data_IF_289376129516
#
_entry.id   IF_289376129516
#
_cell.length_a   1.000
_cell.length_b   1.000
_cell.length_c   1.000
_cell.angle_alpha   90.00
_cell.angle_beta   90.00
_cell.angle_gamma   90.00
#
_symmetry.space_group_name_H-M   'P 1'
#
loop_
_entity.id
_entity.type
_entity.pdbx_description
1 polymer ?
#
# COMPACT_ATOMS: atom_id res chain seq x y z
N UNK A 1 5.53 6.61 -7.61
CA UNK A 1 4.72 5.78 -8.51
C UNK A 1 4.92 5.38 -9.72
N UNK A 2 5.25 6.19 -10.83
CA UNK A 2 5.39 5.96 -12.55
C UNK A 2 6.68 5.65 -12.66
N UNK A 3 7.73 5.43 -11.94
CA UNK A 3 9.07 4.90 -11.66
C UNK A 3 8.95 3.87 -10.82
N UNK A 4 8.49 3.27 -9.83
CA UNK A 4 8.02 2.05 -9.37
C UNK A 4 7.30 0.99 -10.35
N UNK A 5 6.28 1.57 -11.26
CA UNK A 5 5.77 0.68 -12.72
C UNK A 5 6.65 0.97 -13.42
N UNK A 6 7.68 1.67 -14.32
CA UNK A 6 8.39 1.40 -15.14
C UNK A 6 9.40 0.35 -14.88
N UNK A 7 9.85 0.17 -13.96
CA UNK A 7 10.47 -0.84 -13.74
C UNK A 7 9.68 -1.77 -13.49
N UNK A 8 8.77 -2.47 -12.87
CA UNK A 8 7.94 -3.75 -12.88
C UNK A 8 7.42 -3.71 -14.31
N UNK A 9 7.14 -3.07 -15.10
CA UNK A 9 7.00 -2.94 -16.20
C UNK A 9 7.81 -3.52 -17.24
N UNK A 10 9.09 -3.07 -17.19
CA UNK A 10 10.25 -3.48 -17.57
C UNK A 10 10.04 -5.10 -17.45
N UNK A 11 10.24 -5.47 -15.75
CA UNK A 11 10.71 -6.71 -15.47
C UNK A 11 9.78 -7.62 -16.02
N UNK A 12 8.41 -7.46 -16.15
CA UNK A 12 7.16 -8.40 -16.95
C UNK A 12 7.98 -7.97 -18.25
N UNK A 13 8.08 -7.66 -19.23
CA UNK A 13 7.87 -7.04 -20.39
C UNK A 13 9.38 -8.24 -20.70
N UNK A 14 10.29 -8.65 -20.15
CA UNK A 14 11.59 -9.44 -20.43
C UNK A 14 10.92 -10.51 -19.64
N UNK A 15 10.39 -11.01 -18.91
CA UNK A 15 9.70 -12.02 -18.82
C UNK A 15 9.20 -12.47 -19.73
N UNK A 16 8.28 -11.86 -20.39
CA UNK A 16 7.14 -12.43 -21.38
C UNK A 16 8.12 -12.02 -22.72
N UNK A 17 9.18 -11.38 -23.17
CA UNK A 17 9.86 -11.27 -23.83
C UNK A 17 10.43 -12.72 -24.24
N UNK A 18 11.31 -13.14 -22.90
CA UNK A 18 11.90 -14.59 -22.70
C UNK A 18 11.11 -15.96 -23.45
N UNK A 19 9.48 -15.34 -22.53
CA UNK A 19 8.89 -16.75 -22.77
C UNK A 19 7.91 -16.87 -23.92
N UNK A 20 8.52 -15.71 -25.49
CA UNK A 20 7.57 -15.39 -26.62
C UNK A 20 8.77 -15.82 -27.58
N UNK A 21 10.25 -15.82 -27.12
CA UNK A 21 11.01 -16.05 -28.23
C UNK A 21 10.83 -17.57 -29.13
N UNK A 22 10.43 -17.11 -30.28
CA UNK A 22 11.03 -18.75 -31.25
C UNK A 22 12.02 -18.95 -30.93
N UNK A 23 12.29 -20.32 -30.71
CA UNK A 23 13.51 -21.67 -30.80
C UNK A 23 13.25 -22.49 -31.47
N UNK A 24 12.29 -22.51 -32.52
CA UNK A 24 12.67 -23.27 -32.94
C UNK A 24 13.75 -23.84 -34.11
N UNK A 25 13.88 -22.63 -34.87
CA UNK A 25 15.11 -22.54 -35.69
C UNK A 25 15.79 -21.30 -35.57
N UNK A 26 16.61 -21.26 -34.62
CA UNK A 26 16.94 -20.08 -34.31
C UNK A 26 18.77 -19.78 -35.06
N UNK A 27 19.01 -18.87 -36.08
CA UNK A 27 19.92 -18.49 -36.35
C UNK A 27 21.74 -19.12 -35.40
N UNK A 28 22.61 -18.99 -35.97
CA UNK A 28 23.71 -19.76 -35.07
C UNK A 28 24.08 -18.82 -34.57
N UNK A 29 24.58 -19.09 -32.64
CA UNK A 29 24.84 -18.02 -32.10
C UNK A 29 23.28 -17.29 -31.11
N UNK A 30 22.64 -17.84 -31.63
CA UNK A 30 21.16 -17.16 -31.07
C UNK A 30 20.41 -18.46 -30.03
N UNK A 31 20.33 -17.83 -29.16
CA UNK A 31 19.09 -18.28 -28.08
C UNK A 31 17.44 -17.92 -28.42
N UNK A 32 17.20 -17.60 -29.57
CA UNK A 32 15.78 -17.17 -30.04
C UNK A 32 15.84 -15.74 -30.50
N UNK A 33 14.61 -15.82 -31.17
CA UNK A 33 14.19 -14.26 -31.37
C UNK A 33 13.17 -13.94 -31.56
N UNK A 34 12.26 -12.89 -31.84
CA UNK A 34 11.01 -12.40 -31.99
C UNK A 34 10.67 -11.49 -32.81
N UNK A 35 10.02 -11.24 -33.37
CA UNK A 35 9.34 -10.17 -34.19
C UNK A 35 7.86 -9.50 -33.78
N UNK A 36 8.24 -7.76 -33.58
CA UNK A 36 7.16 -7.60 -32.65
C UNK A 36 6.86 -6.62 -33.92
N UNK A 37 5.25 -6.12 -33.79
CA UNK A 37 4.61 -4.72 -34.11
C UNK A 37 4.30 -3.54 -33.17
N UNK A 38 4.72 -2.58 -32.86
CA UNK A 38 4.31 -1.68 -32.28
C UNK A 38 4.15 -0.26 -32.37
N UNK A 39 3.48 0.54 -32.17
CA UNK A 39 3.02 2.20 -32.44
C UNK A 39 3.51 2.14 -34.49
N UNK A 40 3.28 1.27 -35.25
CA UNK A 40 3.57 1.46 -36.81
C UNK A 40 5.20 1.02 -37.01
N UNK A 41 6.03 0.41 -35.71
CA UNK A 41 7.36 -0.13 -36.26
C UNK A 41 7.49 -1.75 -36.35
N UNK A 42 8.24 -2.01 -37.12
CA UNK A 42 8.50 -3.61 -37.29
C UNK A 42 9.31 -3.63 -36.25
N UNK A 43 9.50 -4.80 -35.42
CA UNK A 43 10.80 -4.71 -34.04
C UNK A 43 11.38 -6.38 -34.55
N UNK A 44 12.72 -6.54 -34.92
CA UNK A 44 13.08 -7.26 -34.43
C UNK A 44 14.13 -7.56 -33.50
N UNK A 45 13.68 -8.51 -32.53
CA UNK A 45 14.88 -8.33 -30.89
C UNK A 45 15.39 -10.08 -31.29
N UNK A 46 16.34 -10.22 -30.87
CA UNK A 46 17.52 -11.59 -30.54
C UNK A 46 17.67 -11.23 -29.85
N UNK A 47 17.92 -12.81 -29.17
CA UNK A 47 19.05 -13.07 -27.72
C UNK A 47 20.15 -14.04 -27.93
N UNK A 48 20.84 -13.59 -28.22
CA UNK A 48 22.10 -14.21 -28.50
C UNK A 48 22.47 -15.36 -26.70
N UNK A 49 22.77 -16.32 -27.47
CA UNK A 49 23.43 -17.25 -26.09
C UNK A 49 24.42 -16.96 -25.22
N UNK A 50 25.52 -16.39 -26.00
CA UNK A 50 26.35 -15.83 -25.00
C UNK A 50 26.44 -14.16 -25.62
N UNK A 51 26.87 -13.83 -26.43
CA UNK A 51 27.41 -12.45 -27.16
C UNK A 51 26.70 -11.97 -28.59
N UNK A 52 26.72 -11.16 -29.08
CA UNK A 52 26.42 -10.66 -30.55
C UNK A 52 28.03 -10.96 -31.55
N UNK A 53 28.44 -11.82 -32.33
CA UNK A 53 29.46 -11.44 -33.11
C UNK A 53 30.82 -10.30 -32.81
N UNK A 54 29.63 -9.06 -32.97
CA UNK A 54 30.70 -7.85 -32.30
C UNK A 54 29.96 -7.15 -31.44
N UNK A 55 29.74 -6.65 -29.97
CA UNK A 55 29.72 -5.70 -29.43
C UNK A 55 28.98 -4.62 -29.48
N UNK A 56 27.94 -3.73 -29.22
CA UNK A 56 27.17 -2.58 -30.19
C UNK A 56 28.16 -1.56 -29.05
N UNK A 57 28.45 -0.18 -29.70
CA UNK A 57 29.03 0.77 -28.55
C UNK A 57 28.45 0.97 -27.46
N UNK A 58 26.62 1.17 -27.62
CA UNK A 58 25.72 1.70 -27.07
C UNK A 58 25.19 0.57 -26.35
N UNK A 59 25.12 0.16 -25.12
CA UNK A 59 24.83 -1.03 -24.61
C UNK A 59 23.60 -0.32 -23.53
N UNK A 60 21.89 -0.45 -23.56
CA UNK A 60 21.62 0.28 -22.89
C UNK A 60 21.13 -0.38 -21.29
N UNK A 61 21.04 -0.36 -20.60
CA UNK A 61 21.46 -0.97 -18.56
C UNK A 61 20.02 -0.16 -18.21
N UNK A 62 19.37 -1.02 -17.59
CA UNK A 62 18.08 -1.49 -17.50
C UNK A 62 18.52 -0.99 -16.00
N UNK A 63 18.73 -0.16 -15.31
CA UNK A 63 19.17 -0.12 -13.63
C UNK A 63 18.25 1.28 -13.14
N UNK A 64 18.39 2.30 -14.37
CA UNK A 64 17.95 3.70 -13.43
C UNK A 64 16.53 3.34 -13.09
N UNK A 65 15.79 2.41 -13.38
CA UNK A 65 14.13 2.49 -13.13
C UNK A 65 14.44 1.68 -11.92
N UNK A 66 14.88 0.96 -11.75
CA UNK A 66 15.09 0.35 -9.94
C UNK A 66 15.72 1.30 -8.73
N UNK A 67 17.17 1.95 -9.78
CA UNK A 67 17.37 3.22 -8.50
C UNK A 67 16.44 4.27 -8.10
N UNK A 68 15.94 4.70 -9.03
CA UNK A 68 14.99 6.06 -9.06
C UNK A 68 13.75 5.51 -8.03
N UNK A 69 13.52 4.22 -8.44
CA UNK A 69 12.26 3.90 -7.54
C UNK A 69 12.56 3.59 -5.73
N UNK A 70 13.49 3.29 -5.59
CA UNK A 70 14.36 3.37 -4.37
C UNK A 70 14.29 4.25 -3.52
N UNK A 71 15.32 5.25 -4.53
CA UNK A 71 15.76 6.86 -3.83
C UNK A 71 14.23 7.60 -3.83
N UNK A 72 12.87 7.67 -4.32
CA UNK A 72 11.89 8.39 -4.32
C UNK A 72 11.19 7.35 -3.53
N UNK A 73 10.78 6.42 -3.07
CA UNK A 73 10.66 5.78 -1.82
C UNK A 73 10.84 6.25 -0.87
N UNK A 74 12.56 6.09 -0.63
CA UNK A 74 13.16 6.42 0.77
C UNK A 74 12.54 7.81 0.79
N UNK A 75 12.55 8.56 0.21
CA UNK A 75 12.41 10.18 -0.09
C UNK A 75 10.93 10.08 0.54
N UNK A 76 9.81 9.64 -0.37
CA UNK A 76 8.76 9.38 0.48
C UNK A 76 8.57 8.65 1.52
N UNK A 77 9.45 7.68 2.08
CA UNK A 77 9.52 7.29 3.48
C UNK A 77 9.77 8.64 4.53
N UNK A 78 10.57 8.96 4.15
CA UNK A 78 11.38 10.19 5.22
C UNK A 78 9.91 11.73 5.34
N UNK A 79 9.23 11.71 4.13
CA UNK A 79 8.42 12.93 3.83
C UNK A 79 7.27 12.13 4.80
N UNK A 80 6.92 11.13 4.58
CA UNK A 80 5.72 11.09 5.18
C UNK A 80 5.58 9.99 6.43
N UNK A 81 6.60 9.36 7.00
CA UNK A 81 6.72 8.74 8.56
C UNK A 81 7.64 9.27 9.03
N UNK A 82 9.11 9.46 8.69
CA UNK A 82 9.88 10.05 9.41
C UNK A 82 10.16 11.92 9.81
N UNK A 83 9.24 12.92 9.33
CA UNK A 83 9.52 13.44 9.33
C UNK A 83 8.59 14.27 10.95
N UNK A 84 7.26 13.07 10.99
CA UNK A 84 6.36 12.97 12.48
C UNK A 84 6.16 11.82 12.77
N UNK A 85 7.61 10.96 13.43
CA UNK A 85 7.51 9.03 13.58
C UNK A 85 6.47 9.11 14.72
N UNK A 86 6.37 9.79 15.30
CA UNK A 86 5.35 9.48 16.79
C UNK A 86 3.79 9.73 16.54
N UNK A 87 3.32 10.23 15.19
CA UNK A 87 2.06 10.42 14.58
C UNK A 87 1.95 9.75 13.49
N UNK A 88 2.65 9.26 12.58
CA UNK A 88 2.68 8.53 11.56
C UNK A 88 3.24 7.25 11.39
N UNK A 89 4.41 6.80 12.32
CA UNK A 89 4.81 5.65 12.38
C UNK A 89 4.98 5.21 12.79
N UNK A 90 4.75 5.51 15.18
CA UNK A 90 4.78 4.64 15.30
C UNK A 90 2.97 3.86 16.23
N UNK A 91 3.14 3.13 16.80
CA UNK A 91 1.83 2.53 16.82
C UNK A 91 1.29 3.77 18.23
N UNK A 92 -0.12 4.04 18.24
CA UNK A 92 -0.56 4.84 19.31
C UNK A 92 -0.52 4.13 20.92
N UNK A 93 -0.41 4.98 21.44
CA UNK A 93 0.46 5.03 23.40
C UNK A 93 1.67 4.52 23.07
N UNK A 94 2.46 4.16 21.93
CA UNK A 94 4.10 3.35 22.06
C UNK A 94 4.60 4.39 22.91
N UNK A 95 5.44 3.60 23.99
CA UNK A 95 6.70 4.52 24.75
C UNK A 95 7.94 5.25 24.43
N UNK A 96 8.03 4.55 22.77
CA UNK A 96 8.89 4.75 22.18
C UNK A 96 9.28 6.47 21.69
N UNK A 97 10.33 6.70 21.55
CA UNK A 97 10.73 8.27 20.92
C UNK A 97 10.58 8.12 19.49
N UNK A 98 10.15 9.23 18.62
CA UNK A 98 10.47 9.32 17.39
C UNK A 98 11.67 9.03 16.86
N UNK A 99 12.75 9.20 17.43
CA UNK A 99 14.33 8.86 17.05
C UNK A 99 14.32 7.41 17.18
N UNK A 100 13.99 6.55 18.19
CA UNK A 100 14.20 5.28 18.01
C UNK A 100 13.20 4.35 17.19
N UNK A 101 11.94 4.85 17.11
CA UNK A 101 11.40 4.38 16.17
C UNK A 101 12.22 4.19 14.63
N UNK A 102 12.63 5.52 14.17
CA UNK A 102 13.31 6.02 12.77
C UNK A 102 14.46 4.44 12.81
N UNK A 103 15.20 4.88 14.10
CA UNK A 103 16.17 4.11 14.14
C UNK A 103 16.10 2.33 13.63
N UNK A 104 14.54 1.96 14.08
CA UNK A 104 14.32 0.42 14.28
C UNK A 104 13.65 0.35 12.80
N UNK A 105 12.99 1.48 12.00
CA UNK A 105 12.90 1.23 10.70
C UNK A 105 13.88 1.41 9.92
N UNK A 106 15.17 2.19 10.04
CA UNK A 106 16.43 2.02 9.19
C UNK A 106 16.95 0.63 9.56
N UNK A 107 17.28 0.96 10.59
CA UNK A 107 18.27 -0.34 11.19
C UNK A 107 17.41 -2.17 10.52
N UNK A 108 16.33 -2.37 10.08
CA UNK A 108 15.58 -3.07 9.81
C UNK A 108 16.26 -2.89 8.28
N UNK A 109 15.56 -2.14 7.45
CA UNK A 109 15.90 -1.70 5.87
C UNK A 109 17.91 -2.22 5.51
N UNK A 110 18.58 -1.73 6.46
CA UNK A 110 19.57 -2.23 6.49
C UNK A 110 20.22 -3.87 6.76
N UNK A 111 19.68 -4.29 7.76
CA UNK A 111 19.90 -5.54 8.22
C UNK A 111 19.08 -6.36 7.01
N UNK A 112 18.48 -6.37 6.89
CA UNK A 112 17.39 -7.12 5.93
C UNK A 112 18.43 -7.38 4.77
N UNK A 113 18.92 -6.36 3.81
CA UNK A 113 19.66 -6.57 2.95
C UNK A 113 20.78 -7.69 3.32
N UNK A 114 21.83 -7.60 4.55
CA UNK A 114 22.73 -8.25 4.80
C UNK A 114 22.20 -9.34 5.07
N UNK A 115 21.16 -10.06 5.72
CA UNK A 115 20.55 -10.99 5.87
C UNK A 115 20.38 -11.53 5.12
N UNK A 116 19.46 -10.92 3.47
CA UNK A 116 19.09 -11.52 2.46
C UNK A 116 20.30 -12.56 1.79
N UNK A 117 21.40 -11.49 1.92
CA UNK A 117 22.63 -11.75 0.60
C UNK A 117 23.49 -12.89 1.35
N UNK A 118 23.15 -13.22 2.72
CA UNK A 118 23.92 -14.28 3.58
C UNK A 118 23.27 -15.63 3.49
N UNK A 119 21.99 -15.23 3.03
CA UNK A 119 20.91 -16.36 2.77
C UNK A 119 20.97 -16.98 1.40
N UNK A 120 21.34 -15.89 0.37
CA UNK A 120 21.35 -16.45 -0.83
C UNK A 120 22.57 -16.94 -1.29
N UNK A 121 23.87 -16.65 -0.44
CA UNK A 121 25.15 -17.33 -0.86
C UNK A 121 25.51 -18.02 0.10
N UNK A 122 24.38 -18.37 1.00
CA UNK A 122 24.81 -19.68 1.83
C UNK A 122 24.50 -21.34 1.40
N UNK A 123 24.95 -22.45 1.30
CA UNK A 123 24.31 -23.65 0.94
C UNK A 123 22.66 -24.01 0.82
N UNK A 124 21.94 -22.54 1.41
CA UNK A 124 20.59 -22.82 1.05
C UNK A 124 20.16 -21.91 -0.18
N UNK A 125 20.80 -21.51 -0.48
CA UNK A 125 21.00 -20.99 -1.79
C UNK A 125 20.81 -21.71 -3.47
N UNK A 126 21.60 -22.77 -2.71
CA UNK A 126 21.35 -24.44 -3.78
C UNK A 126 19.79 -24.92 -3.86
N UNK A 127 18.80 -24.42 -2.74
CA UNK A 127 17.87 -25.03 -2.55
C UNK A 127 16.67 -24.15 -2.76
N UNK A 128 15.86 -23.48 -4.15
CA UNK A 128 15.68 -22.16 -4.14
C UNK A 128 14.37 -22.09 -3.48
N UNK A 129 13.47 -23.74 -3.22
CA UNK A 129 12.19 -23.57 -2.80
C UNK A 129 12.67 -23.42 -1.11
N UNK A 130 13.17 -23.90 -0.92
CA UNK A 130 13.49 -23.67 0.86
C UNK A 130 13.89 -22.33 0.87
N UNK A 131 15.25 -22.06 0.07
CA UNK A 131 14.60 -20.46 0.41
C UNK A 131 14.27 -19.50 0.13
N UNK A 132 12.91 -19.74 -0.67
CA UNK A 132 11.89 -19.14 -0.69
C UNK A 132 10.97 -19.16 0.51
N UNK A 133 11.34 -19.92 0.95
CA UNK A 133 10.44 -20.31 2.46
C UNK A 133 10.85 -19.86 3.54
N UNK A 134 11.99 -19.66 3.59
CA UNK A 134 12.57 -19.02 4.46
C UNK A 134 12.75 -17.59 4.52
N UNK A 135 12.76 -17.26 3.50
CA UNK A 135 12.90 -15.52 2.49
C UNK A 135 10.79 -15.29 3.26
N UNK A 136 9.92 -16.05 3.06
CA UNK A 136 8.67 -15.68 3.11
C UNK A 136 8.41 -15.41 4.65
N UNK A 137 8.66 -16.39 5.69
CA UNK A 137 8.80 -16.61 6.97
C UNK A 137 9.67 -15.42 7.56
N UNK A 138 10.47 -14.98 7.30
CA UNK A 138 10.99 -13.84 7.67
C UNK A 138 10.80 -12.54 7.27
N UNK A 139 9.95 -12.14 6.28
CA UNK A 139 9.26 -11.32 5.76
C UNK A 139 8.32 -11.08 6.69
N UNK A 140 7.57 -12.11 6.71
CA UNK A 140 6.00 -12.59 7.63
C UNK A 140 6.05 -12.02 9.32
N UNK A 141 7.91 -12.50 9.71
CA UNK A 141 8.04 -12.05 10.97
C UNK A 141 8.48 -10.76 11.57
N UNK A 142 8.97 -10.13 10.11
CA UNK A 142 9.65 -8.96 10.18
C UNK A 142 8.45 -7.76 10.11
N UNK A 143 7.03 -8.20 9.58
CA UNK A 143 5.58 -7.76 9.71
C UNK A 143 4.75 -7.93 11.21
N UNK A 144 5.16 -8.90 10.94
CA UNK A 144 4.26 -8.93 12.50
C UNK A 144 5.22 -8.09 13.78
N UNK A 145 6.84 -8.20 13.76
CA UNK A 145 7.41 -7.46 14.56
C UNK A 145 7.65 -6.05 14.65
N UNK A 146 6.97 -5.25 13.42
CA UNK A 146 6.94 -3.91 13.20
C UNK A 146 4.96 -3.49 13.62
N UNK A 147 4.36 -4.60 13.18
CA UNK A 147 3.21 -4.25 13.96
C UNK A 147 3.01 -4.65 15.80
N UNK A 148 3.77 -4.82 16.32
CA UNK A 148 4.24 -4.39 17.70
C UNK A 148 4.88 -2.47 18.03
N UNK A 149 5.53 -2.15 17.00
CA UNK A 149 6.14 -1.16 16.93
C UNK A 149 5.37 -0.11 16.43
N UNK A 150 4.73 -0.14 15.27
CA UNK A 150 4.70 0.57 14.28
C UNK A 150 3.14 0.46 14.41
N UNK A 151 2.14 1.67 13.81
CA UNK A 151 1.30 1.62 13.11
C UNK A 151 1.14 0.74 12.50
N UNK A 152 -0.19 0.10 11.95
CA UNK A 152 -0.60 -0.83 10.87
C UNK A 152 -0.17 -0.52 9.68
N UNK A 153 -0.41 0.28 9.22
CA UNK A 153 0.23 1.48 8.18
C UNK A 153 1.67 1.18 8.21
N UNK A 154 2.38 1.64 9.19
CA UNK A 154 3.71 1.71 9.49
C UNK A 154 4.71 0.37 9.23
N UNK A 155 3.85 -0.60 9.58
CA UNK A 155 4.24 -1.41 9.42
C UNK A 155 4.50 -2.42 8.06
N UNK A 156 3.35 -2.35 7.74
CA UNK A 156 3.34 -2.42 6.15
C UNK A 156 4.06 -1.83 5.26
N UNK A 157 4.04 -0.80 5.60
CA UNK A 157 5.61 0.58 4.19
C UNK A 157 6.40 -0.09 4.73
N UNK A 158 6.96 -0.49 6.16
CA UNK A 158 8.19 -0.75 6.28
C UNK A 158 8.73 -2.31 5.84
N UNK A 159 7.88 -3.17 5.59
CA UNK A 159 7.56 -4.17 4.95
C UNK A 159 8.08 -4.45 3.80
N UNK A 160 7.40 -3.51 3.22
CA UNK A 160 8.04 -3.13 1.94
C UNK A 160 8.60 -2.43 1.81
N UNK A 161 9.13 -1.52 2.28
CA UNK A 161 10.70 -0.75 1.73
C UNK A 161 11.81 -2.07 2.38
N UNK A 162 11.23 -2.93 3.23
CA UNK A 162 12.57 -4.04 3.47
C UNK A 162 12.48 -4.75 1.67
N UNK A 163 11.28 -5.14 1.44
CA UNK A 163 11.00 -5.83 0.11
C UNK A 163 11.83 -4.96 -1.05
N UNK A 164 11.50 -4.04 -0.95
CA UNK A 164 12.11 -2.67 -2.19
C UNK A 164 14.08 -2.68 -2.23
N UNK A 165 14.10 -2.80 -0.80
CA UNK A 165 15.74 -2.73 -0.44
C UNK A 165 16.62 -3.71 -0.63
N UNK A 166 15.63 -4.76 -0.61
CA UNK A 166 16.34 -6.24 -1.16
C UNK A 166 16.38 -6.04 -2.82
N UNK A 167 15.12 -6.09 -3.60
CA UNK A 167 15.10 -5.83 -4.76
C UNK A 167 16.04 -5.06 -5.37
N UNK A 168 16.39 -3.33 -4.75
CA UNK A 168 17.36 -2.78 -5.27
C UNK A 168 18.48 -3.24 -5.34
N UNK A 169 19.34 -3.75 -3.94
CA UNK A 169 20.24 -4.02 -3.84
C UNK A 169 20.61 -5.36 -4.77
N UNK A 170 19.56 -6.25 -5.11
CA UNK A 170 20.44 -7.56 -5.92
C UNK A 170 20.48 -6.68 -7.08
N UNK A 171 19.86 -5.60 -7.87
CA UNK A 171 20.60 -4.60 -8.74
C UNK A 171 21.38 -4.07 -8.49
N UNK A 172 21.73 -3.52 -7.46
CA UNK A 172 22.80 -1.96 -7.47
C UNK A 172 24.64 -3.48 -7.19
N UNK A 173 24.20 -4.49 -6.49
CA UNK A 173 25.15 -5.22 -5.79
C UNK A 173 25.39 -6.23 -6.68
N UNK A 174 24.81 -7.02 -7.25
CA UNK A 174 24.89 -8.09 -7.40
C UNK A 174 24.59 -8.39 -9.19
N UNK A 175 23.50 -7.99 -9.65
CA UNK A 175 23.26 -8.27 -11.45
C UNK A 175 23.79 -7.19 -11.96
N UNK A 176 24.07 -5.64 -11.45
CA UNK A 176 24.91 -5.08 -12.62
C UNK A 176 26.31 -5.02 -12.68
N UNK A 177 26.95 -5.38 -11.16
CA UNK A 177 27.99 -5.99 -11.90
C UNK A 177 28.76 -7.25 -12.07
N UNK A 178 27.92 -8.27 -12.57
CA UNK A 178 27.92 -9.83 -12.68
C UNK A 178 27.50 -8.96 -14.55
N UNK A 179 26.67 -9.04 -14.94
CA UNK A 179 26.57 -8.10 -16.18
C UNK A 179 27.87 -7.11 -17.04
N UNK A 180 28.20 -6.36 -15.56
CA UNK A 180 29.67 -5.37 -16.47
C UNK A 180 30.57 -6.49 -16.50
N UNK A 181 30.60 -7.45 -15.60
CA UNK A 181 31.82 -8.88 -15.68
C UNK A 181 31.61 -9.12 -17.04
N UNK A 182 30.34 -9.71 -17.69
CA UNK A 182 30.16 -10.86 -18.48
C UNK A 182 30.48 -9.85 -20.00
N UNK A 183 30.15 -8.11 -20.26
CA UNK A 183 30.05 -7.72 -21.41
C UNK A 183 31.64 -7.16 -21.11
N UNK A 184 32.34 -7.25 -20.14
CA UNK A 184 34.19 -6.38 -19.83
C UNK A 184 35.07 -8.17 -20.55
N UNK A 185 34.29 -9.29 -20.36
CA UNK A 185 34.99 -10.45 -20.42
C UNK A 185 35.24 -10.79 -22.10
N UNK A 186 33.49 -10.21 -22.33
CA UNK A 186 33.57 -11.03 -23.99
C UNK A 186 34.27 -9.55 -24.98
N UNK A 187 34.02 -8.38 -24.63
CA UNK A 187 34.95 -7.20 -25.42
C UNK A 187 36.59 -7.75 -25.47
N UNK A 188 37.30 -8.42 -24.11
CA UNK A 188 38.26 -8.55 -23.73
C UNK A 188 38.86 -9.93 -24.13
N UNK A 189 37.99 -10.52 -24.93
CA UNK A 189 38.27 -12.01 -25.41
C UNK A 189 38.27 -13.27 -24.47
N UNK A 190 37.82 -12.83 -23.28
CA UNK A 190 38.29 -13.74 -22.21
C UNK A 190 36.94 -14.48 -21.73
N UNK A 191 36.85 -16.19 -21.78
CA UNK A 191 35.91 -16.33 -21.09
C UNK A 191 35.14 -16.03 -19.63
N UNK A 192 34.08 -15.63 -20.15
CA UNK A 192 33.21 -15.25 -18.90
C UNK A 192 32.96 -16.09 -17.86
N UNK A 193 32.89 -15.73 -16.40
CA UNK A 193 33.11 -16.87 -15.13
C UNK A 193 31.00 -16.82 -15.14
N UNK A 194 31.26 -18.43 -15.34
CA UNK A 194 29.20 -18.99 -15.57
C UNK A 194 29.26 -18.40 -14.00
N UNK A 195 29.76 -18.66 -12.98
CA UNK A 195 29.01 -18.16 -11.45
C UNK A 195 28.20 -17.02 -11.58
N UNK A 196 29.27 -15.99 -12.21
CA UNK A 196 28.34 -14.42 -12.43
C UNK A 196 26.70 -14.17 -12.58
N UNK A 197 26.63 -14.61 -13.72
CA UNK A 197 25.00 -14.80 -14.26
C UNK A 197 24.26 -15.72 -13.89
N UNK A 198 24.78 -16.31 -13.06
CA UNK A 198 23.79 -17.76 -12.27
C UNK A 198 23.60 -16.98 -11.09
N UNK A 199 24.07 -15.61 -10.28
CA UNK A 199 23.86 -15.10 -9.22
C UNK A 199 22.62 -14.63 -9.49
N UNK A 200 23.46 -13.55 -10.46
CA UNK A 200 22.37 -12.59 -11.06
C UNK A 200 21.16 -13.18 -11.58
N UNK A 201 21.04 -14.27 -11.96
CA UNK A 201 19.17 -15.28 -12.22
C UNK A 201 18.93 -15.08 -11.29
N UNK A 202 19.81 -16.09 -9.83
CA UNK A 202 18.56 -15.91 -8.72
C UNK A 202 18.03 -14.82 -8.23
N UNK A 203 19.23 -13.88 -8.15
CA UNK A 203 18.68 -12.81 -7.60
C UNK A 203 16.84 -12.09 -8.38
N UNK A 204 17.71 -12.32 -9.71
CA UNK A 204 16.47 -11.48 -10.54
C UNK A 204 15.26 -12.51 -10.43
N UNK A 205 15.20 -13.40 -10.17
CA UNK A 205 14.14 -13.99 -9.93
C UNK A 205 13.65 -14.05 -8.56
N UNK A 206 14.12 -13.52 -7.80
CA UNK A 206 13.50 -13.40 -6.38
C UNK A 206 12.75 -11.65 -6.15
N UNK A 207 13.42 -11.26 -7.01
CA UNK A 207 12.67 -9.32 -7.78
C UNK A 207 11.27 -10.19 -8.23
N UNK A 208 11.63 -10.90 -8.97
CA UNK A 208 10.34 -11.09 -9.84
C UNK A 208 9.29 -11.18 -9.42
N UNK A 209 9.47 -12.58 -8.49
CA UNK A 209 8.52 -13.11 -7.15
C UNK A 209 7.61 -11.71 -5.87
N UNK A 210 8.70 -11.12 -5.77
CA UNK A 210 8.77 -10.00 -4.56
C UNK A 210 7.40 -8.90 -5.58
N UNK A 211 7.74 -8.95 -6.98
CA UNK A 211 6.76 -7.70 -7.31
C UNK A 211 5.47 -7.19 -7.09
N UNK A 212 4.70 -8.96 -7.24
CA UNK A 212 3.14 -8.36 -6.85
C UNK A 212 2.93 -8.60 -4.84
N UNK A 213 3.76 -8.86 -4.35
CA UNK A 213 3.48 -8.32 -2.62
C UNK A 213 3.66 -7.28 -2.61
N UNK A 214 5.31 -6.73 -3.08
CA UNK A 214 5.43 -5.38 -3.42
C UNK A 214 4.65 -4.11 -3.97
N UNK A 215 3.97 -4.52 -4.76
CA UNK A 215 2.98 -3.75 -5.22
C UNK A 215 1.51 -3.83 -4.60
N UNK A 216 1.30 -4.87 -3.75
CA UNK A 216 -0.24 -4.53 -2.97
C UNK A 216 0.29 -3.63 -1.61
N UNK A 217 1.72 -3.89 -1.33
CA UNK A 217 2.14 -3.19 0.01
C UNK A 217 1.88 -1.57 -0.93
N UNK A 218 1.66 -1.07 -1.82
CA UNK A 218 2.62 0.01 -2.36
C UNK A 218 0.99 0.65 -2.80
N UNK A 219 0.35 0.05 -2.46
CA UNK A 219 -1.29 0.65 -3.02
C UNK A 219 -2.30 0.14 -1.22
N UNK A 220 -1.69 -0.49 -0.53
CA UNK A 220 -1.84 -0.60 0.91
C UNK A 220 -2.49 0.51 1.27
N UNK A 221 -2.72 1.85 1.28
CA UNK A 221 -3.14 2.79 2.12
C UNK A 221 -4.19 3.21 1.52
N UNK A 222 -5.24 2.61 0.52
CA UNK A 222 -6.05 2.44 0.12
C UNK A 222 -7.17 1.62 0.53
N UNK A 223 -6.25 0.43 1.36
CA UNK A 223 -7.49 -0.64 1.81
C UNK A 223 -7.18 -0.79 3.53
N UNK A 224 -7.92 0.23 4.27
CA UNK A 224 -7.71 0.47 5.77
C UNK A 224 -7.65 -0.82 6.60
N UNK A 225 -8.76 -1.91 6.18
CA UNK A 225 -9.40 -3.05 6.64
C UNK A 225 -8.01 -4.15 6.69
N UNK A 226 -7.18 -3.98 5.79
CA UNK A 226 -5.95 -4.61 5.97
C UNK A 226 -5.27 -4.70 7.26
N UNK A 227 -4.50 -2.76 6.84
CA UNK A 227 -3.47 -2.79 7.94
C UNK A 227 -4.28 -2.78 9.06
N UNK A 228 -5.02 -2.16 9.02
CA UNK A 228 -5.92 -1.74 10.72
C UNK A 228 -6.16 -2.79 11.51
N UNK A 229 -6.21 -3.83 10.97
CA UNK A 229 -6.46 -5.30 11.46
C UNK A 229 -5.33 -5.50 12.54
N UNK A 230 -5.96 -6.24 13.61
CA UNK A 230 -5.19 -7.12 14.50
C UNK A 230 -4.27 -7.98 13.74
N UNK A 231 -4.86 -9.21 12.94
CA UNK A 231 -4.28 -9.98 12.77
C UNK A 231 -3.60 -9.90 10.80
N UNK A 232 -3.49 -8.31 10.94
CA UNK A 232 -2.32 -7.59 9.62
C UNK A 232 -1.26 -8.45 8.81
N UNK A 233 -0.58 -8.81 9.76
CA UNK A 233 0.44 -9.85 9.62
C UNK A 233 0.06 -10.47 8.68
N UNK A 234 -0.98 -11.59 9.78
CA UNK A 234 -1.72 -12.72 8.75
C UNK A 234 -2.15 -12.36 7.27
N UNK A 235 -2.84 -11.64 7.33
CA UNK A 235 -3.52 -10.57 6.16
C UNK A 235 -2.95 -10.60 4.75
N UNK A 236 -1.66 -10.12 5.31
CA UNK A 236 -0.60 -9.59 4.42
C UNK A 236 0.57 -11.22 4.06
N UNK A 237 0.35 -12.26 4.68
CA UNK A 237 0.77 -13.29 5.08
C UNK A 237 0.05 -14.01 3.36
N UNK A 238 -1.10 -13.76 3.68
CA UNK A 238 -2.33 -14.70 2.59
C UNK A 238 -2.50 -14.04 1.33
N UNK A 239 -2.00 -12.32 1.55
CA UNK A 239 -2.34 -11.93 0.59
C UNK A 239 -0.83 -12.39 -0.76
N UNK A 240 0.54 -11.95 -0.21
CA UNK A 240 1.38 -12.60 -0.72
C UNK A 240 1.56 -14.22 -0.76
N UNK A 241 0.99 -15.38 -0.25
CA UNK A 241 0.80 -16.48 -1.10
C UNK A 241 0.28 -16.37 -2.17
N UNK A 242 -1.08 -15.84 -2.41
CA UNK A 242 -1.78 -15.41 -3.66
C UNK A 242 -0.92 -14.93 -4.49
N UNK A 243 -0.59 -13.92 -4.12
CA UNK A 243 0.70 -12.63 -5.22
C UNK A 243 1.76 -14.20 -5.53
N UNK A 244 1.94 -15.27 -4.78
CA UNK A 244 2.96 -16.01 -5.61
C UNK A 244 3.10 -16.46 -6.51
N UNK A 245 1.40 -16.93 -5.64
CA UNK A 245 0.80 -18.32 -6.38
C UNK A 245 0.22 -17.88 -7.74
N UNK A 246 0.03 -16.69 -8.00
CA UNK A 246 -0.10 -16.24 -9.31
C UNK A 246 0.88 -16.19 -9.97
N UNK A 247 1.85 -15.12 -9.49
CA UNK A 247 3.34 -15.28 -10.01
C UNK A 247 3.75 -16.20 -10.61
N UNK A 248 3.96 -17.32 -9.82
CA UNK A 248 4.61 -18.48 -9.78
C UNK A 248 4.08 -19.68 -11.45
N UNK A 249 2.45 -19.13 -11.64
CA UNK A 249 1.39 -19.48 -12.66
C UNK A 249 2.33 -18.70 -13.99
N UNK A 250 2.59 -17.51 -14.07
CA UNK A 250 2.47 -16.68 -15.19
C UNK A 250 3.82 -16.91 -15.63
N UNK A 251 5.23 -17.09 -14.42
CA UNK A 251 6.49 -17.89 -14.72
C UNK A 251 6.91 -19.14 -15.62
N UNK A 252 5.61 -20.10 -15.56
CA UNK A 252 5.85 -21.15 -15.45
C UNK A 252 5.01 -21.98 -16.67
N UNK A 253 3.53 -21.17 -17.03
CA UNK A 253 3.17 -21.42 -18.33
C UNK A 253 3.14 -21.52 -19.86
N UNK A 254 4.47 -21.18 -20.35
CA UNK A 254 5.07 -21.41 -21.60
C UNK A 254 5.70 -23.06 -21.59
N UNK A 255 6.10 -23.51 -20.80
CA UNK A 255 6.56 -24.65 -20.04
C UNK A 255 5.97 -25.48 -19.59
N UNK A 256 4.69 -25.33 -19.26
CA UNK A 256 3.82 -26.65 -18.05
C UNK A 256 2.54 -25.96 -17.77
N UNK A 257 1.26 -26.09 -17.90
CA UNK A 257 0.17 -25.93 -17.63
C UNK A 257 0.02 -26.74 -16.39
N UNK A 258 1.16 -27.40 -15.53
CA UNK A 258 0.55 -27.99 -14.30
C UNK A 258 0.26 -27.18 -13.18
N UNK A 259 0.50 -25.85 -13.26
CA UNK A 259 0.08 -24.77 -12.60
C UNK A 259 -1.31 -24.08 -12.96
N UNK A 260 -1.95 -24.03 -13.72
CA UNK A 260 -3.36 -23.80 -14.15
C UNK A 260 -4.00 -23.04 -12.99
N UNK A 261 -4.23 -24.04 -12.30
CA UNK A 261 -4.96 -24.19 -11.05
C UNK A 261 -4.92 -22.83 -10.14
N UNK A 262 -3.57 -22.36 -10.59
CA UNK A 262 -3.19 -21.39 -9.24
C UNK A 262 -3.77 -19.95 -9.63
N UNK A 263 -4.60 -19.70 -11.21
CA UNK A 263 -5.43 -18.34 -11.26
C UNK A 263 -6.80 -18.74 -11.06
N UNK A 264 -7.30 -19.83 -10.92
CA UNK A 264 -8.77 -19.22 -10.41
C UNK A 264 -8.47 -19.65 -8.32
N UNK A 265 -7.49 -20.57 -8.01
CA UNK A 265 -7.14 -20.62 -6.69
C UNK A 265 -6.76 -19.14 -6.16
N UNK A 266 -6.26 -18.72 -6.69
CA UNK A 266 -5.81 -17.17 -6.67
C UNK A 266 -6.81 -16.09 -6.17
N UNK A 267 -7.55 -16.19 -7.31
CA UNK A 267 -9.22 -15.51 -7.54
C UNK A 267 -9.90 -15.66 -6.18
N UNK A 268 -10.06 -16.91 -6.35
CA UNK A 268 -10.57 -17.44 -4.84
C UNK A 268 -10.32 -16.70 -3.53
N UNK A 269 -8.82 -17.05 -3.34
CA UNK A 269 -7.94 -16.40 -2.33
C UNK A 269 -8.08 -15.27 -2.23
N UNK A 270 -8.59 -14.52 -3.11
CA UNK A 270 -8.39 -12.84 -2.75
C UNK A 270 -9.71 -13.22 -2.54
N UNK A 271 -11.18 -13.34 -2.99
CA UNK A 271 -12.52 -13.17 -2.47
C UNK A 271 -12.28 -13.91 -1.22
N UNK A 272 -12.05 -14.10 -1.08
CA UNK A 272 -12.39 -15.26 0.73
C UNK A 272 -11.31 -13.85 1.77
N UNK A 273 -10.01 -13.45 1.47
CA UNK A 273 -9.72 -12.34 1.69
C UNK A 273 -10.51 -11.17 2.22
N UNK A 274 -10.69 -10.54 0.69
CA UNK A 274 -12.00 -9.75 0.95
C UNK A 274 -13.15 -9.84 2.06
N UNK A 275 -13.92 -11.12 1.83
CA UNK A 275 -14.58 -10.98 2.99
C UNK A 275 -14.04 -10.59 4.69
N UNK A 276 -13.00 -11.81 4.49
CA UNK A 276 -12.48 -11.76 6.13
C UNK A 276 -12.01 -10.46 6.35
N UNK A 277 -11.65 -9.50 5.58
CA UNK A 277 -11.01 -8.11 5.41
C UNK A 277 -11.94 -7.24 6.12
N UNK A 278 -13.12 -7.15 5.07
CA UNK A 278 -14.16 -6.22 4.85
C UNK A 278 -15.04 -6.27 6.39
N UNK A 279 -15.58 -4.95 6.55
CA UNK A 279 -16.72 -4.99 7.53
C UNK A 279 -18.10 -5.82 6.97
N UNK A 280 -17.85 -7.21 8.28
CA UNK A 280 -19.23 -7.92 7.74
C UNK A 280 -20.41 -7.18 8.33
N UNK A 281 -21.18 -6.76 7.42
CA UNK A 281 -22.13 -5.75 7.99
C UNK A 281 -23.19 -7.29 7.56
N UNK A 282 -23.23 -8.29 8.36
CA UNK A 282 -24.32 -9.01 8.55
C UNK A 282 -25.29 -7.96 9.55
N UNK A 283 -25.74 -7.21 8.93
CA UNK A 283 -26.96 -6.13 9.62
C UNK A 283 -28.40 -6.80 8.21
N UNK A 284 -28.93 -6.93 9.29
CA UNK A 284 -30.69 -7.07 8.27
C UNK A 284 -30.52 -6.29 6.99
N UNK A 285 -31.03 -6.74 5.65
CA UNK A 285 -30.81 -6.12 4.85
C UNK A 285 -31.93 -4.43 4.76
N UNK A 286 -32.80 -4.34 5.48
CA UNK A 286 -34.12 -3.41 6.14
C UNK A 286 -33.43 -2.16 6.23
N UNK A 287 -32.50 -2.26 6.70
CA UNK A 287 -31.49 -1.26 7.42
C UNK A 287 -30.58 -0.16 6.09
N UNK A 288 -30.65 -0.57 5.24
CA UNK A 288 -29.78 0.05 4.22
C UNK A 288 -31.10 0.89 3.42
N UNK A 289 -32.28 0.42 3.31
CA UNK A 289 -33.12 1.09 2.22
C UNK A 289 -33.83 2.53 2.78
N UNK A 290 -33.08 2.72 4.01
CA UNK A 290 -33.85 4.06 4.83
C UNK A 290 -32.20 4.89 4.74
N UNK A 291 -31.08 4.38 4.19
CA UNK A 291 -29.79 5.24 4.25
C UNK A 291 -30.79 6.94 3.33
N UNK A 292 -30.75 8.35 3.93
CA UNK A 292 -30.96 9.62 3.02
C UNK A 292 -30.42 9.30 1.74
N UNK A 293 -30.64 9.61 0.75
CA UNK A 293 -30.11 9.83 -0.53
C UNK A 293 -29.63 11.26 -0.49
N UNK A 294 -28.10 11.11 -0.31
CA UNK A 294 -27.39 12.44 -0.01
C UNK A 294 -27.33 12.97 -1.19
N UNK A 295 -28.85 14.33 -1.67
CA UNK A 295 -28.64 14.65 -2.55
C UNK A 295 -26.99 15.97 -2.74
N UNK A 296 -26.66 15.99 -3.47
CA UNK A 296 -25.44 16.71 -3.54
C UNK A 296 -25.72 17.92 -3.57
N UNK A 297 -25.76 18.91 -3.26
CA UNK A 297 -25.76 20.10 -3.18
C UNK A 297 -24.27 20.78 -3.70
N UNK A 298 -24.85 21.21 -5.32
CA UNK A 298 -23.20 22.18 -5.08
C UNK A 298 -23.31 23.41 -4.11
N UNK A 299 -21.80 23.98 -3.40
CA UNK A 299 -21.46 24.81 -2.38
C UNK A 299 -21.65 26.22 -3.52
N UNK A 300 -22.42 27.05 -3.32
CA UNK A 300 -22.42 28.57 -3.82
C UNK A 300 -21.17 28.59 -4.28
N UNK A 301 -20.96 29.35 -5.56
CA UNK A 301 -19.84 29.48 -5.66
C UNK A 301 -18.93 29.04 -6.59
N UNK A 302 -19.24 27.39 -6.96
CA UNK A 302 -18.61 26.77 -7.51
C UNK A 302 -19.40 26.14 -9.24
N UNK A 303 -19.58 27.01 -9.88
CA UNK A 303 -20.13 26.74 -11.05
C UNK A 303 -18.70 26.83 -12.39
N UNK A 304 -18.49 25.83 -12.59
CA UNK A 304 -17.53 25.74 -14.06
C UNK A 304 -18.33 26.16 -14.97
N UNK A 305 -18.36 27.30 -15.63
CA UNK A 305 -19.20 27.49 -16.87
C UNK A 305 -19.60 28.55 -16.55
N UNK A 306 -19.32 30.05 -16.68
CA UNK A 306 -19.53 31.46 -16.89
C UNK A 306 -20.67 31.49 -17.12
N UNK A 307 -21.99 32.30 -15.88
CA UNK A 307 -22.89 33.17 -15.92
C UNK A 307 -22.58 34.36 -14.60
N UNK A 308 -22.23 35.29 -14.81
CA UNK A 308 -22.23 35.95 -13.22
C UNK A 308 -23.84 35.80 -12.29
N UNK A 309 -23.11 36.40 -11.27
CA UNK A 309 -24.25 36.55 -10.59
C UNK A 309 -24.86 37.45 -10.18
N UNK A 310 -25.23 38.57 -10.94
CA UNK A 310 -26.00 39.26 -11.08
C UNK A 310 -27.47 40.00 -11.58
N UNK A 311 -27.71 38.11 -12.45
CA UNK A 311 -28.73 38.16 -13.14
C UNK A 311 -30.04 37.40 -12.18
N UNK A 312 -30.38 37.43 -10.72
CA UNK A 312 -31.46 36.65 -10.10
C UNK A 312 -32.39 37.27 -9.29
N UNK A 313 -33.64 37.89 -9.57
CA UNK A 313 -34.22 38.26 -8.38
C UNK A 313 -34.68 37.64 -7.32
N UNK A 314 -34.60 38.58 -6.71
CA UNK A 314 -34.79 38.88 -4.81
C UNK A 314 -36.20 37.51 -4.92
N UNK A 315 -35.43 36.91 -3.84
CA UNK A 315 -36.92 36.37 -3.60
C UNK A 315 -37.62 36.89 -1.96
N UNK A 316 -39.07 36.91 -1.90
CA UNK A 316 -39.20 37.66 -0.45
C UNK A 316 -38.87 37.08 0.81
N UNK A 317 -39.14 37.47 1.74
CA UNK A 317 -38.50 36.97 3.34
C UNK A 317 -39.76 36.70 3.72
N UNK A 318 -39.59 34.72 4.66
CA UNK A 318 -40.63 34.64 5.23
C UNK A 318 -40.85 34.81 6.17
N UNK A 319 -41.96 35.22 6.93
CA UNK A 319 -42.64 35.57 8.38
C UNK A 319 -41.76 34.30 9.43
N UNK A 320 -41.29 34.50 10.68
CA UNK A 320 -41.12 33.58 11.62
C UNK A 320 -42.83 33.11 12.17
N UNK A 321 -42.51 32.04 12.35
CA UNK A 321 -43.04 30.83 12.59
C UNK A 321 -42.54 30.77 14.03
N UNK A 322 -44.58 30.74 14.76
CA UNK A 322 -44.17 31.10 16.69
C UNK A 322 -43.68 29.43 17.17
N UNK A 323 -43.79 29.56 18.36
CA UNK A 323 -43.17 28.68 19.38
C UNK A 323 -44.60 27.77 19.68
N UNK A 324 -44.55 26.72 18.97
CA UNK A 324 -45.21 25.43 19.99
C UNK A 324 -44.63 24.67 21.33
N UNK A 325 -45.64 24.38 22.02
CA UNK A 325 -45.04 23.56 23.65
C UNK A 325 -44.41 21.99 23.77
N UNK A 326 -43.49 22.09 24.53
CA UNK A 326 -42.69 20.60 24.72
C UNK A 326 -43.60 19.84 25.39
N UNK A 327 -43.77 18.48 24.71
CA UNK A 327 -43.76 17.58 25.66
C UNK A 327 -42.59 16.51 25.80
N UNK A 328 -42.73 16.44 27.15
CA UNK A 328 -41.80 16.07 27.95
C UNK A 328 -41.68 14.04 27.48
N UNK A 329 -40.49 13.45 27.08
CA UNK A 329 -40.34 12.07 27.73
C UNK A 329 -39.06 11.90 27.16
N UNK A 330 -38.43 11.64 28.43
CA UNK A 330 -37.21 10.46 28.83
C UNK A 330 -35.76 11.34 28.94
N UNK A 331 -35.64 10.98 29.93
CA UNK A 331 -34.05 11.82 30.43
C UNK A 331 -33.01 10.79 30.58
N UNK A 332 -32.93 9.86 29.81
CA UNK A 332 -31.73 8.65 29.38
C UNK A 332 -30.93 8.70 27.99
N UNK A 333 -31.67 9.67 27.06
CA UNK A 333 -30.86 9.92 25.78
C UNK A 333 -29.80 11.23 25.88
N UNK A 334 -30.22 12.40 26.53
CA UNK A 334 -29.92 13.52 26.68
C UNK A 334 -27.91 13.28 27.47
N UNK A 335 -28.24 12.51 28.68
CA UNK A 335 -27.07 12.29 29.34
C UNK A 335 -25.78 11.76 28.66
N UNK A 336 -26.41 10.88 27.74
CA UNK A 336 -25.60 9.34 27.14
C UNK A 336 -24.88 10.54 25.71
N UNK A 337 -25.70 11.52 25.40
CA UNK A 337 -25.04 12.45 24.20
C UNK A 337 -24.04 13.58 24.34
N UNK A 338 -24.63 14.29 25.95
CA UNK A 338 -23.60 15.00 26.66
C UNK A 338 -22.24 14.72 26.74
N UNK A 339 -22.11 13.59 26.84
CA UNK A 339 -20.91 12.55 27.58
C UNK A 339 -19.80 12.17 26.22
N UNK A 340 -20.86 11.66 24.80
CA UNK A 340 -20.26 11.90 23.73
C UNK A 340 -19.85 13.34 23.07
N UNK A 341 -20.14 14.01 23.16
CA UNK A 341 -20.04 15.44 22.78
C UNK A 341 -18.80 15.88 23.69
N UNK A 342 -18.74 15.95 24.74
CA UNK A 342 -17.86 16.13 25.40
C UNK A 342 -16.52 15.51 25.29
N UNK A 343 -16.52 14.30 24.98
CA UNK A 343 -15.33 13.94 24.42
C UNK A 343 -14.86 13.86 23.36
N UNK A 344 -15.73 14.44 22.49
CA UNK A 344 -15.30 14.87 20.46
C UNK A 344 -14.95 16.50 20.97
N UNK A 345 -15.49 17.05 21.58
CA UNK A 345 -15.17 18.50 21.87
C UNK A 345 -13.07 18.08 22.18
N UNK A 346 -13.28 17.80 23.17
CA UNK A 346 -11.67 17.66 24.01
C UNK A 346 -10.99 16.70 22.75
N UNK A 347 -11.31 15.43 22.30
CA UNK A 347 -10.79 14.49 21.59
C UNK A 347 -10.62 14.63 20.11
N UNK A 348 -11.74 15.77 19.58
CA UNK A 348 -11.21 15.64 18.21
C UNK A 348 -11.56 16.82 17.24
N UNK A 349 -12.39 17.43 18.08
CA UNK A 349 -12.53 19.22 17.74
C UNK A 349 -11.34 20.04 17.58
N UNK A 350 -10.22 19.59 18.82
CA UNK A 350 -9.15 20.50 18.67
C UNK A 350 -8.52 20.71 17.42
N UNK A 351 -8.54 19.53 16.38
CA UNK A 351 -7.94 19.37 14.86
C UNK A 351 -9.13 19.57 13.84
N UNK A 352 -10.06 19.31 14.55
CA UNK A 352 -11.77 19.16 13.36
C UNK A 352 -12.65 19.89 14.06
N UNK A 353 -12.64 21.38 13.71
CA UNK A 353 -13.50 22.48 13.73
C UNK A 353 -12.86 23.57 12.86
N UNK A 354 -13.84 24.73 12.84
CA UNK A 354 -14.17 25.80 12.06
C UNK A 354 -12.54 26.75 12.45
N UNK A 355 -12.06 26.74 13.66
CA UNK A 355 -11.35 27.10 14.26
C UNK A 355 -10.01 26.16 14.68
N UNK A 356 -9.25 25.88 14.32
CA UNK A 356 -8.67 24.58 15.03
C UNK A 356 -8.20 25.13 15.82
N UNK A 357 -7.51 24.29 17.30
CA UNK A 357 -6.47 24.71 18.17
C UNK A 357 -5.20 24.05 18.16
N UNK A 358 -5.28 22.79 17.71
CA UNK A 358 -4.50 22.00 17.31
C UNK A 358 -2.87 22.37 16.34
N UNK A 359 -1.74 22.83 16.85
CA UNK A 359 -0.83 23.35 16.25
C UNK A 359 -0.41 22.72 14.65
N UNK A 360 -0.69 21.33 14.85
CA UNK A 360 -0.77 20.86 13.71
C UNK A 360 -1.26 20.82 12.43
N UNK A 361 -2.75 21.91 12.41
CA UNK A 361 -3.77 21.96 11.42
C UNK A 361 -4.34 23.82 11.68
N UNK A 362 -4.18 24.12 10.53
CA UNK A 362 -4.76 25.65 10.73
C UNK A 362 -6.01 25.40 10.53
N UNK A 363 -6.52 24.96 9.59
CA UNK A 363 -7.52 24.50 8.80
C UNK A 363 -8.50 23.39 9.17
N UNK A 364 -9.85 22.82 9.34
CA UNK A 364 -10.17 21.40 9.76
C UNK A 364 -9.35 20.43 8.32
N UNK A 365 -8.61 19.70 8.87
CA UNK A 365 -8.50 18.34 8.04
C UNK A 365 -9.68 17.87 6.88
N UNK A 366 -9.19 17.44 5.91
CA UNK A 366 -10.56 17.06 4.45
C UNK A 366 -11.53 17.88 5.03
N UNK A 367 -11.55 18.88 5.83
CA UNK A 367 -12.61 20.00 5.63
C UNK A 367 -14.14 19.08 6.45
N UNK A 368 -13.62 18.21 7.60
CA UNK A 368 -14.37 17.61 8.68
C UNK A 368 -14.52 18.37 9.70
N UNK A 369 -15.40 18.54 10.36
CA UNK A 369 -15.95 19.41 11.39
C UNK A 369 -16.68 18.95 12.63
N UNK A 370 -16.37 19.12 13.51
CA UNK A 370 -17.59 18.59 14.90
C UNK A 370 -17.96 19.80 15.51
N UNK A 371 -18.16 21.18 14.84
CA UNK A 371 -18.26 22.04 16.46
C UNK A 371 -20.09 21.96 16.62
N UNK A 372 -20.76 21.47 15.72
CA UNK A 372 -22.38 21.33 16.44
C UNK A 372 -22.68 19.79 16.42
N UNK A 373 -23.28 19.90 17.55
CA UNK A 373 -24.50 18.27 17.34
C UNK A 373 -24.85 17.77 16.12
N UNK A 374 -25.19 18.30 15.05
CA UNK A 374 -25.36 17.98 13.78
C UNK A 374 -24.36 17.66 13.26
N UNK A 375 -23.29 18.41 13.31
CA UNK A 375 -22.31 17.50 12.37
C UNK A 375 -21.54 16.14 12.49
N UNK A 376 -21.43 16.20 14.03
CA UNK A 376 -21.20 14.99 14.96
C UNK A 376 -22.06 13.50 14.69
N UNK A 377 -23.59 14.08 14.32
CA UNK A 377 -24.43 13.29 14.36
C UNK A 377 -24.55 12.40 12.53
N UNK A 378 -24.27 13.47 11.44
CA UNK A 378 -24.34 13.27 10.17
C UNK A 378 -22.74 12.27 10.03
N UNK A 379 -21.79 12.71 10.82
CA UNK A 379 -20.33 11.99 10.91
C UNK A 379 -20.35 11.35 11.59
N UNK A 380 -21.07 10.46 12.34
CA UNK A 380 -21.26 9.22 13.48
C UNK A 380 -20.78 7.73 12.70
N UNK A 381 -21.21 7.69 11.17
CA UNK A 381 -20.18 6.56 10.52
C UNK A 381 -18.64 6.95 9.99
N UNK A 382 -18.36 7.79 10.21
CA UNK A 382 -16.68 8.42 9.87
C UNK A 382 -16.32 8.27 11.37
N UNK A 383 -16.63 8.62 12.24
CA UNK A 383 -16.56 8.51 13.58
C UNK A 383 -16.54 6.89 13.87
N UNK A 384 -17.16 6.28 13.49
CA UNK A 384 -17.40 4.69 13.69
C UNK A 384 -16.50 4.12 13.06
N UNK A 385 -15.88 4.36 12.16
CA UNK A 385 -14.82 3.59 10.81
C UNK A 385 -13.57 3.95 11.75
N UNK A 386 -13.34 5.28 11.86
CA UNK A 386 -12.04 5.70 11.92
C UNK A 386 -11.32 5.90 13.39
N UNK A 387 -12.63 6.22 14.72
CA UNK A 387 -12.48 6.16 16.36
C UNK A 387 -12.36 5.23 16.58
N UNK A 388 -13.49 4.20 16.27
CA UNK A 388 -13.91 3.18 17.54
C UNK A 388 -13.35 1.94 16.77
N UNK A 389 -13.38 1.73 15.29
CA UNK A 389 -12.95 0.55 14.75
C UNK A 389 -11.70 0.39 14.09
N UNK A 390 -11.38 0.97 13.39
CA UNK A 390 -9.69 1.06 13.50
C UNK A 390 -8.87 2.15 13.85
N UNK A 391 -9.17 3.11 14.91
CA UNK A 391 -8.66 3.64 16.21
C UNK A 391 -7.66 4.50 15.23
N UNK A 392 -7.58 4.82 14.08
CA UNK A 392 -6.98 5.79 13.28
C UNK A 392 -7.03 6.93 13.82
N UNK A 393 -7.89 7.75 14.02
CA UNK A 393 -8.37 8.70 14.88
C UNK A 393 -8.53 8.54 16.35
N UNK A 394 -8.37 9.78 16.95
CA UNK A 394 -7.64 10.75 16.69
C UNK A 394 -5.96 10.37 16.79
N UNK A 395 -5.56 10.75 15.38
CA UNK A 395 -4.10 10.66 14.61
C UNK A 395 -2.86 10.80 15.44
N UNK A 396 -2.20 9.20 15.59
CA UNK A 396 -1.31 8.71 16.57
C UNK A 396 -1.79 8.83 18.03
N UNK A 397 -3.35 9.31 18.37
CA UNK A 397 -3.85 9.07 19.91
C UNK A 397 -3.22 10.25 20.14
N UNK A 398 -2.74 11.60 19.60
CA UNK A 398 -2.11 12.53 20.92
C UNK A 398 -3.09 13.17 21.28
N UNK A 399 -4.40 13.11 21.51
CA UNK A 399 -5.09 13.70 22.22
C UNK A 399 -5.77 12.78 23.38
N UNK A 400 -4.64 11.92 23.40
CA UNK A 400 -5.05 10.90 24.52
C UNK A 400 -6.28 10.00 24.82
N UNK A 401 -7.08 9.48 23.60
CA UNK A 401 -8.30 9.32 24.14
C UNK A 401 -8.31 7.31 24.22
N UNK A 402 -9.17 7.47 25.32
CA UNK A 402 -9.13 5.76 26.34
C UNK A 402 -9.92 5.23 25.41
N UNK A 403 -9.86 3.65 25.78
CA UNK A 403 -10.60 2.85 25.09
C UNK A 403 -11.72 3.10 25.82
N UNK A 404 -12.30 3.92 26.85
CA UNK A 404 -13.73 3.97 27.22
C UNK A 404 -14.23 4.77 26.66
N UNK A 405 -13.47 5.67 26.28
CA UNK A 405 -14.36 6.92 24.85
C UNK A 405 -14.70 6.38 23.96
N UNK A 406 -13.75 5.16 23.44
CA UNK A 406 -13.95 4.71 22.38
C UNK A 406 -15.61 4.06 22.38
N UNK A 407 -15.47 2.96 23.34
CA UNK A 407 -16.49 2.35 23.60
C UNK A 407 -17.99 3.07 23.87
N UNK A 408 -17.97 4.43 24.63
CA UNK A 408 -19.00 5.62 25.37
C UNK A 408 -19.27 5.73 23.57
N UNK A 409 -18.43 6.14 22.51
CA UNK A 409 -18.94 7.22 21.41
C UNK A 409 -19.47 5.39 20.41
N UNK A 410 -18.66 4.50 20.64
CA UNK A 410 -19.31 2.97 20.24
C UNK A 410 -20.84 2.92 20.17
N UNK A 411 -21.24 2.67 21.42
CA UNK A 411 -22.16 2.32 21.84
C UNK A 411 -23.28 3.75 21.67
N UNK A 412 -22.91 4.76 21.70
CA UNK A 412 -23.91 5.94 21.02
C UNK A 412 -24.36 5.70 19.67
N UNK A 413 -23.37 5.61 18.81
CA UNK A 413 -23.60 5.01 17.64
C UNK A 413 -24.27 3.83 17.07
N UNK A 414 -24.31 2.84 18.19
CA UNK A 414 -24.94 1.78 17.83
C UNK A 414 -26.68 1.84 18.52
N UNK A 415 -26.81 3.04 19.33
CA UNK A 415 -28.02 3.15 19.28
C UNK A 415 -28.49 3.98 18.34
N UNK A 416 -28.11 4.31 17.45
CA UNK A 416 -28.52 5.39 16.27
C UNK A 416 -28.16 7.11 16.14
N UNK A 417 -27.58 7.20 17.12
CA UNK A 417 -26.46 8.26 16.83
C UNK A 417 -27.53 9.76 17.27
N UNK A 418 -28.65 9.83 18.36
CA UNK A 418 -29.27 10.61 18.37
C UNK A 418 -28.73 11.41 19.41
N UNK A 419 -28.68 13.18 18.62
CA UNK A 419 -28.21 14.11 19.80
C UNK A 419 -29.48 14.96 20.85
N UNK A 420 -30.56 14.61 20.77
CA UNK A 420 -31.65 14.89 21.56
C UNK A 420 -31.50 13.83 22.98
#
# INVERSE_FOLDING_TARGET
MIVGIAWIGASFYFVWLENNLNRANPRDGLSGDLWAIHGGGIYHLEKYKLAPPTMPDNLHWFKWEAYWTWMSGIVLLCVVFYSNPVLYLLAPGSTLSGPEGIAIGVGALVASWFIYDLLCDSPLGKRPGLLGLVLFVLIIAACYGFSQVFSGRGAYLHTGAIIGTIMVGNVFRIIMPAQRALVAAIAENRTPDPTLPAKGLLRSRHNNYFTLPVLFIMISNHFPSTYGSHYNWLILAGIAVVAVMVRHYFNTRHNSHKFAWALPAGALGMICLAFVTGPMQMGNSSDVAQAPKIEYQPLPGTAIGGKRADEMPAQPAQPAAAEQPAQASAGTSDADFNKVHGVIQERCAVCHSATPTSPLFSTAPAGVMFDTPQQIQQLAPRIQAQAVASQIMPLGNITKMTQEERNLIGQWIAKGAQTN
#
